data_IF_438409964918
#
_entry.id   IF_438409964918
#
_cell.length_a   1.000
_cell.length_b   1.000
_cell.length_c   1.000
_cell.angle_alpha   90.00
_cell.angle_beta   90.00
_cell.angle_gamma   90.00
#
_symmetry.space_group_name_H-M   'P 1'
#
loop_
_entity.id
_entity.type
_entity.pdbx_description
1 polymer ?
#
# COMPACT_ATOMS: atom_id res chain seq x y z
N UNK A 1 86.24 61.12 -2.37
CA UNK A 1 85.45 62.52 -3.29
C UNK A 1 85.31 63.32 -1.85
N UNK A 2 85.91 64.23 -1.34
CA UNK A 2 85.41 65.10 -0.25
C UNK A 2 84.20 66.11 -0.31
N UNK A 3 83.73 66.63 0.26
CA UNK A 3 82.49 67.60 0.44
C UNK A 3 82.34 68.68 -0.96
N UNK A 4 83.68 69.15 -0.48
CA UNK A 4 84.04 70.05 -1.25
C UNK A 4 84.37 69.95 -3.07
N UNK A 5 84.60 68.53 -2.91
CA UNK A 5 85.19 68.36 -4.56
C UNK A 5 83.71 67.46 -4.82
N UNK A 6 82.76 67.36 -4.54
CA UNK A 6 81.28 67.11 -4.49
C UNK A 6 80.76 68.45 -4.95
N UNK A 7 80.50 69.64 -4.49
CA UNK A 7 79.94 71.27 -4.34
C UNK A 7 80.81 71.81 -5.67
N UNK A 8 81.89 71.21 -6.01
CA UNK A 8 82.23 71.73 -7.60
C UNK A 8 81.62 70.92 -8.85
N UNK A 9 81.57 69.35 -8.83
CA UNK A 9 80.44 68.99 -9.99
C UNK A 9 79.61 69.13 -9.87
N UNK A 10 78.49 69.04 -8.43
CA UNK A 10 77.26 68.94 -8.30
C UNK A 10 76.79 69.89 -9.64
N UNK A 11 76.72 70.89 -10.11
CA UNK A 11 76.49 71.59 -11.52
C UNK A 11 76.62 71.35 -12.19
N UNK A 12 77.04 70.77 -13.28
CA UNK A 12 77.39 69.69 -14.28
C UNK A 12 76.79 68.33 -14.37
N UNK A 13 77.04 67.54 -12.99
CA UNK A 13 75.86 66.78 -12.54
C UNK A 13 74.66 66.77 -13.13
N UNK A 14 74.26 67.81 -12.17
CA UNK A 14 72.75 68.07 -12.22
C UNK A 14 72.01 68.63 -13.68
N UNK A 15 72.89 68.85 -14.66
CA UNK A 15 72.77 69.33 -15.54
C UNK A 15 72.87 68.51 -16.86
N UNK A 16 73.34 67.29 -15.92
CA UNK A 16 73.59 65.77 -16.87
C UNK A 16 74.79 66.10 -17.70
N UNK A 17 75.61 66.66 -17.75
CA UNK A 17 76.77 67.18 -18.92
C UNK A 17 77.57 66.24 -18.32
N UNK A 18 77.85 66.08 -17.26
CA UNK A 18 79.05 64.66 -16.35
C UNK A 18 79.35 63.25 -17.15
N UNK A 19 80.11 63.56 -17.67
CA UNK A 19 80.40 61.72 -18.17
C UNK A 19 80.46 60.69 -17.17
N UNK A 20 79.94 59.47 -17.74
CA UNK A 20 79.42 58.63 -16.71
C UNK A 20 80.18 57.92 -15.27
N UNK A 21 81.93 57.93 -15.82
CA UNK A 21 82.20 57.39 -14.00
C UNK A 21 82.28 58.43 -13.37
N UNK A 22 83.03 60.11 -13.81
CA UNK A 22 82.57 60.97 -13.00
C UNK A 22 81.01 60.87 -12.07
N UNK A 23 80.08 60.52 -12.99
CA UNK A 23 78.25 60.74 -12.10
C UNK A 23 78.39 59.42 -11.57
N UNK A 24 79.28 58.29 -11.47
CA UNK A 24 78.82 57.20 -10.72
C UNK A 24 79.51 57.66 -9.11
N UNK A 25 80.78 58.20 -9.04
CA UNK A 25 81.12 58.70 -8.41
C UNK A 25 80.42 59.79 -7.50
N UNK A 26 80.02 60.57 -7.97
CA UNK A 26 78.67 61.28 -7.30
C UNK A 26 77.85 60.62 -7.04
N UNK A 27 76.80 59.54 -7.77
CA UNK A 27 75.76 59.33 -7.42
C UNK A 27 76.56 57.90 -5.73
N UNK A 28 77.52 57.56 -6.06
CA UNK A 28 78.06 56.97 -4.61
C UNK A 28 77.93 57.29 -2.99
N UNK A 29 78.43 58.51 -3.33
CA UNK A 29 78.94 59.31 -2.38
C UNK A 29 76.65 60.35 -2.10
N UNK A 30 75.92 60.58 -3.42
CA UNK A 30 74.81 60.94 -2.51
C UNK A 30 73.73 59.06 -1.86
N UNK A 31 73.99 58.76 -2.61
CA UNK A 31 74.03 57.63 -1.54
C UNK A 31 73.69 56.92 -0.29
N UNK A 32 74.92 57.85 0.27
CA UNK A 32 75.27 58.03 1.60
C UNK A 32 74.26 58.68 2.63
N UNK A 33 73.35 59.42 1.94
CA UNK A 33 72.52 60.18 2.31
C UNK A 33 73.07 61.41 3.22
N UNK A 34 74.26 62.00 2.45
CA UNK A 34 74.84 63.06 3.45
C UNK A 34 73.81 64.14 3.22
N UNK A 35 73.04 65.15 3.89
CA UNK A 35 71.75 66.16 3.98
C UNK A 35 72.60 67.37 3.40
N UNK A 36 73.53 67.66 3.35
CA UNK A 36 74.56 69.26 2.77
C UNK A 36 74.83 68.93 1.44
N UNK A 37 75.06 67.51 0.84
CA UNK A 37 75.23 67.45 -0.33
C UNK A 37 73.83 67.07 -0.98
N UNK A 38 73.00 67.12 -0.39
CA UNK A 38 71.91 66.75 -1.30
C UNK A 38 70.80 67.76 -1.13
N UNK A 39 70.99 68.70 -0.58
CA UNK A 39 70.32 70.19 0.20
C UNK A 39 71.27 70.91 -1.39
N UNK A 40 72.14 71.27 -1.23
CA UNK A 40 73.34 71.70 -2.26
C UNK A 40 72.46 70.95 -3.84
N UNK A 41 72.36 69.46 -4.06
CA UNK A 41 72.20 69.17 -5.63
C UNK A 41 70.20 69.95 -5.99
N UNK A 42 69.39 69.91 -4.70
CA UNK A 42 67.75 70.41 -4.61
C UNK A 42 67.75 71.64 -4.76
N UNK A 43 69.22 72.55 -4.94
CA UNK A 43 68.71 74.18 -5.04
C UNK A 43 69.48 74.55 -6.38
N UNK A 44 69.88 73.47 -7.55
CA UNK A 44 70.34 73.82 -8.57
C UNK A 44 69.05 72.87 -9.18
N UNK A 45 68.81 74.07 -10.39
CA UNK A 45 67.82 73.90 -11.30
C UNK A 45 67.46 72.56 -11.78
N UNK A 46 67.34 71.67 -10.95
CA UNK A 46 67.27 70.25 -11.57
C UNK A 46 65.72 70.07 -12.77
N UNK A 47 66.02 69.41 -13.86
CA UNK A 47 64.68 69.56 -15.10
C UNK A 47 64.83 70.72 -15.52
N UNK A 48 65.01 71.51 -16.03
CA UNK A 48 65.01 72.05 -17.37
C UNK A 48 65.32 71.23 -18.62
N UNK A 49 64.17 71.41 -19.41
CA UNK A 49 63.85 70.51 -20.55
C UNK A 49 65.23 70.46 -21.53
N UNK A 50 65.60 69.50 -22.21
CA UNK A 50 66.54 69.06 -23.01
C UNK A 50 66.39 70.45 -24.28
N UNK A 51 66.55 71.60 -23.91
CA UNK A 51 66.96 72.41 -25.35
C UNK A 51 67.47 71.94 -26.40
N UNK A 52 67.94 70.37 -26.76
CA UNK A 52 68.46 69.98 -28.08
C UNK A 52 67.90 70.55 -29.35
N UNK A 53 67.56 71.51 -29.65
CA UNK A 53 67.32 72.04 -30.85
C UNK A 53 67.64 73.40 -30.79
N UNK A 54 69.00 73.59 -30.97
CA UNK A 54 69.54 74.63 -32.30
C UNK A 54 70.06 73.62 -33.32
N UNK A 55 68.79 73.26 -33.89
CA UNK A 55 69.30 73.23 -35.10
C UNK A 55 68.04 74.14 -35.86
N UNK A 56 68.78 75.27 -36.55
CA UNK A 56 68.18 76.37 -37.54
C UNK A 56 66.78 75.98 -37.42
N UNK A 57 66.29 76.80 -36.82
CA UNK A 57 65.15 77.06 -37.75
C UNK A 57 64.99 78.35 -38.02
N UNK A 58 65.27 78.19 -39.90
CA UNK A 58 65.35 79.41 -40.89
C UNK A 58 64.14 79.62 -40.85
N UNK A 59 63.90 81.12 -40.88
CA UNK A 59 63.10 81.79 -41.18
C UNK A 59 61.00 81.52 -40.60
N UNK A 60 60.74 82.34 -40.48
CA UNK A 60 59.10 82.63 -40.04
C UNK A 60 58.76 82.23 -41.39
N UNK A 61 58.28 81.09 -41.77
CA UNK A 61 56.73 81.00 -42.72
C UNK A 61 55.67 80.90 -42.00
N UNK A 62 54.90 82.34 -41.98
CA UNK A 62 53.64 82.41 -41.29
C UNK A 62 53.38 81.11 -41.87
N UNK A 63 52.23 79.98 -41.50
CA UNK A 63 51.56 78.90 -42.11
C UNK A 63 50.42 79.72 -42.79
N UNK A 64 49.99 79.52 -44.42
CA UNK A 64 48.73 80.00 -44.46
C UNK A 64 47.63 79.93 -43.83
N UNK A 65 46.71 80.47 -43.19
CA UNK A 65 45.50 80.25 -42.05
C UNK A 65 44.94 78.83 -42.41
N UNK A 66 44.91 78.35 -44.03
CA UNK A 66 44.54 77.21 -44.86
C UNK A 66 44.79 75.67 -43.53
N UNK A 67 46.47 76.05 -43.47
CA UNK A 67 46.61 74.24 -42.81
C UNK A 67 46.43 74.66 -41.61
N UNK A 68 46.37 75.86 -40.12
CA UNK A 68 46.20 75.26 -39.27
C UNK A 68 44.35 74.98 -38.82
N UNK A 69 43.56 75.35 -40.32
CA UNK A 69 42.09 74.93 -39.95
C UNK A 69 42.22 73.45 -40.24
N UNK A 70 42.64 73.11 -41.60
CA UNK A 70 42.84 71.72 -41.53
C UNK A 70 43.70 70.33 -40.69
N UNK A 71 44.59 70.91 -40.15
CA UNK A 71 44.68 70.25 -38.71
C UNK A 71 43.49 70.09 -37.50
N UNK A 72 43.18 71.37 -37.45
CA UNK A 72 42.13 71.74 -36.08
C UNK A 72 40.75 70.69 -36.69
N UNK A 73 40.50 70.73 -37.72
CA UNK A 73 39.31 69.93 -38.26
C UNK A 73 40.06 68.54 -38.61
N UNK A 74 41.02 67.41 -38.88
CA UNK A 74 41.35 65.93 -38.74
C UNK A 74 41.66 65.71 -37.35
N UNK A 75 41.92 66.51 -36.41
CA UNK A 75 41.79 66.53 -34.58
C UNK A 75 40.84 66.55 -34.36
N UNK A 76 39.75 67.35 -34.70
CA UNK A 76 38.35 67.48 -34.35
C UNK A 76 37.74 66.17 -34.97
N UNK A 77 37.66 65.76 -36.25
CA UNK A 77 37.67 64.70 -36.84
C UNK A 77 37.87 63.04 -36.15
N UNK A 78 39.31 63.31 -35.78
CA UNK A 78 39.83 62.10 -34.49
C UNK A 78 39.02 62.15 -33.42
N UNK A 79 38.77 63.30 -32.65
CA UNK A 79 38.32 63.32 -31.45
C UNK A 79 36.79 63.18 -31.32
N UNK A 80 35.84 63.57 -32.19
CA UNK A 80 34.86 62.71 -32.73
C UNK A 80 34.88 61.25 -33.00
N UNK A 81 35.63 60.69 -33.82
CA UNK A 81 35.97 58.95 -33.90
C UNK A 81 36.11 58.74 -32.81
N UNK A 82 37.00 58.84 -31.82
CA UNK A 82 37.33 58.41 -30.75
C UNK A 82 36.65 58.03 -29.30
N UNK A 83 35.60 59.38 -29.78
CA UNK A 83 34.13 59.42 -28.52
C UNK A 83 33.20 58.75 -29.21
N UNK A 84 33.06 58.68 -30.40
CA UNK A 84 32.38 57.27 -31.07
C UNK A 84 32.73 55.81 -30.86
N UNK A 85 33.68 55.39 -30.98
CA UNK A 85 34.38 54.49 -30.73
C UNK A 85 34.47 53.68 -29.19
N UNK A 86 34.71 54.89 -28.15
CA UNK A 86 34.48 54.52 -26.87
C UNK A 86 32.67 54.67 -26.29
N UNK A 87 31.47 55.17 -27.19
CA UNK A 87 30.38 54.98 -26.61
C UNK A 87 29.93 53.75 -27.80
N UNK A 88 30.90 52.95 -28.42
CA UNK A 88 30.37 51.95 -29.28
C UNK A 88 30.76 51.09 -28.25
N UNK A 89 31.95 50.66 -27.35
CA UNK A 89 32.46 49.66 -26.64
C UNK A 89 31.69 49.96 -25.75
N UNK A 90 31.31 51.21 -24.77
CA UNK A 90 30.34 51.35 -23.77
C UNK A 90 29.31 50.16 -24.07
N UNK A 91 28.44 50.64 -25.30
CA UNK A 91 27.02 50.50 -25.28
C UNK A 91 27.27 48.85 -25.76
N UNK A 92 28.30 47.85 -25.80
CA UNK A 92 28.98 46.81 -26.31
C UNK A 92 28.74 46.02 -24.61
N UNK A 93 29.48 46.34 -23.91
CA UNK A 93 29.59 46.31 -22.88
C UNK A 93 28.21 46.36 -21.70
N UNK A 94 27.33 47.18 -21.78
CA UNK A 94 25.74 47.26 -21.36
C UNK A 94 25.08 46.55 -21.76
N UNK A 95 25.42 46.31 -22.75
CA UNK A 95 24.31 45.04 -23.56
C UNK A 95 24.85 43.62 -23.32
N UNK A 96 25.72 43.59 -23.05
CA UNK A 96 26.70 41.95 -22.54
C UNK A 96 26.61 42.21 -20.94
N UNK A 97 26.34 43.04 -20.58
CA UNK A 97 25.67 43.42 -18.56
C UNK A 97 23.90 43.23 -18.46
N UNK A 98 23.25 43.30 -19.57
CA UNK A 98 22.10 43.16 -19.58
C UNK A 98 21.43 41.78 -19.66
N UNK A 99 22.37 41.20 -20.87
CA UNK A 99 22.12 39.64 -21.27
C UNK A 99 22.36 38.51 -19.83
N UNK A 100 23.83 39.36 -19.22
CA UNK A 100 24.21 38.43 -17.90
C UNK A 100 23.44 38.47 -16.91
N UNK A 101 22.75 39.50 -16.57
CA UNK A 101 21.77 39.66 -15.90
C UNK A 101 20.34 39.11 -16.39
N UNK A 102 20.15 39.03 -17.65
CA UNK A 102 18.51 38.30 -17.73
C UNK A 102 19.44 36.83 -17.52
N UNK A 103 20.06 36.01 -18.20
CA UNK A 103 20.66 34.84 -18.07
C UNK A 103 20.52 34.28 -16.26
N UNK A 104 21.25 35.34 -15.52
CA UNK A 104 21.18 34.90 -13.94
C UNK A 104 19.55 35.14 -13.59
N UNK A 105 18.23 36.48 -14.01
CA UNK A 105 17.40 36.10 -13.88
C UNK A 105 16.90 34.57 -14.14
N UNK A 106 17.09 34.21 -15.19
CA UNK A 106 16.52 33.17 -16.13
C UNK A 106 16.56 32.00 -14.85
N UNK A 107 17.63 31.66 -14.64
CA UNK A 107 18.54 30.50 -14.09
C UNK A 107 17.75 30.87 -12.33
N UNK A 108 17.69 31.60 -11.94
CA UNK A 108 17.04 31.83 -10.67
C UNK A 108 15.70 31.33 -10.99
N UNK A 109 14.79 31.83 -11.75
CA UNK A 109 13.20 31.04 -11.72
C UNK A 109 13.44 29.67 -12.12
N UNK A 110 14.47 29.27 -13.06
CA UNK A 110 14.23 27.57 -13.34
C UNK A 110 14.71 27.03 -11.90
N UNK A 111 15.69 27.81 -10.98
CA UNK A 111 15.23 27.01 -9.51
C UNK A 111 14.75 27.35 -8.49
N UNK A 112 13.95 28.30 -8.58
CA UNK A 112 12.64 28.68 -8.30
C UNK A 112 11.73 27.31 -8.45
N UNK A 113 11.44 27.60 -9.46
CA UNK A 113 10.43 26.58 -9.91
C UNK A 113 10.71 24.77 -9.71
N UNK A 114 11.98 24.61 -9.68
CA UNK A 114 12.65 22.97 -9.41
C UNK A 114 12.10 22.96 -7.94
N UNK A 115 12.74 23.80 -7.10
CA UNK A 115 12.34 23.64 -5.62
C UNK A 115 11.03 24.00 -5.41
N UNK A 116 10.20 24.87 -6.29
CA UNK A 116 8.44 24.51 -5.67
C UNK A 116 8.10 23.32 -6.61
N UNK A 117 8.46 22.27 -7.16
CA UNK A 117 8.09 21.14 -8.01
C UNK A 117 8.45 20.19 -6.54
N UNK A 118 10.07 20.05 -6.41
CA UNK A 118 10.38 19.46 -5.35
C UNK A 118 9.69 19.42 -4.04
N UNK A 119 9.31 20.61 -3.43
CA UNK A 119 8.47 20.85 -2.55
C UNK A 119 6.84 20.28 -2.77
N UNK A 120 6.11 20.34 -4.31
CA UNK A 120 5.33 19.66 -3.91
C UNK A 120 5.38 18.48 -4.46
N UNK A 121 6.07 17.63 -4.85
CA UNK A 121 6.36 15.98 -4.52
C UNK A 121 6.64 15.73 -3.32
N UNK A 122 7.47 16.77 -2.13
CA UNK A 122 7.52 16.03 -1.29
C UNK A 122 6.04 16.02 -0.18
N UNK A 123 5.37 17.15 -0.69
CA UNK A 123 4.01 17.31 0.28
C UNK A 123 3.11 16.03 -0.47
N UNK A 124 3.42 15.45 -2.05
CA UNK A 124 2.51 14.69 -2.34
C UNK A 124 3.10 12.99 -1.83
N UNK A 125 4.10 12.99 -1.34
CA UNK A 125 4.74 11.99 -0.73
C UNK A 125 4.69 11.92 0.69
N UNK A 126 4.23 12.89 1.51
CA UNK A 126 3.48 13.00 2.57
C UNK A 126 2.24 12.49 2.73
N UNK A 127 1.45 13.17 1.85
CA UNK A 127 0.29 12.64 1.88
C UNK A 127 -0.16 10.93 1.53
N UNK A 128 0.82 10.86 0.68
CA UNK A 128 0.72 9.20 0.02
C UNK A 128 1.06 8.21 1.16
N UNK A 129 1.83 8.92 2.00
CA UNK A 129 2.67 7.98 3.79
C UNK A 129 1.05 8.13 4.26
N UNK A 130 0.90 9.42 4.62
CA UNK A 130 -0.68 9.04 5.58
C UNK A 130 -1.78 8.38 5.40
N UNK A 131 -1.89 8.43 3.54
CA UNK A 131 -2.95 7.25 3.29
C UNK A 131 -2.73 6.15 3.19
N UNK A 132 -1.46 5.26 3.55
CA UNK A 132 -0.86 3.97 3.55
C UNK A 132 -0.72 3.95 4.89
N UNK A 133 -0.55 4.61 5.64
CA UNK A 133 -0.27 4.59 7.41
C UNK A 133 -1.89 4.45 7.58
N UNK A 134 -2.92 5.30 7.43
CA UNK A 134 -4.52 5.36 7.58
C UNK A 134 -4.95 3.64 6.82
N UNK A 135 -4.67 3.32 5.76
CA UNK A 135 -5.09 2.10 5.01
C UNK A 135 -4.42 1.00 5.59
N UNK A 136 -3.21 0.97 6.27
CA UNK A 136 -2.66 -0.03 7.20
C UNK A 136 -3.31 0.22 8.64
N UNK A 137 -3.70 1.11 9.01
CA UNK A 137 -4.47 0.63 10.63
C UNK A 137 -5.29 -0.05 10.20
N UNK A 138 -6.91 0.66 9.45
CA UNK A 138 -8.06 -0.19 8.88
C UNK A 138 -7.61 -1.75 8.46
N UNK A 139 -6.98 -1.87 7.79
CA UNK A 139 -6.82 -3.38 7.32
C UNK A 139 -6.18 -4.08 8.41
N UNK A 140 -5.76 -3.35 9.17
CA UNK A 140 -5.34 -4.07 10.94
C UNK A 140 -6.72 -3.80 11.58
N UNK A 141 -7.74 -3.37 11.88
CA UNK A 141 -8.66 -2.90 12.30
C UNK A 141 -9.63 -4.12 11.88
N UNK A 142 -9.66 -4.29 10.80
CA UNK A 142 -10.37 -5.08 10.04
C UNK A 142 -9.94 -6.73 9.95
N UNK A 143 -8.78 -6.88 10.31
CA UNK A 143 -8.41 -8.19 10.61
C UNK A 143 -8.46 -8.61 11.89
N UNK A 144 -8.51 -7.71 12.70
CA UNK A 144 -8.58 -7.71 14.06
C UNK A 144 -10.69 -8.34 14.61
N UNK A 145 -11.33 -7.39 13.84
CA UNK A 145 -12.31 -7.84 13.96
C UNK A 145 -13.25 -9.29 13.20
N UNK A 146 -12.71 -9.53 12.05
CA UNK A 146 -12.26 -11.11 11.49
C UNK A 146 -12.16 -12.06 12.69
N UNK A 147 -10.89 -11.94 12.62
CA UNK A 147 -10.22 -12.71 14.24
C UNK A 147 -11.35 -13.17 15.26
N UNK A 148 -11.64 -12.02 15.32
CA UNK A 148 -13.29 -12.12 16.25
C UNK A 148 -14.48 -12.56 16.09
N UNK A 149 -14.84 -12.29 15.01
CA UNK A 149 -15.29 -12.95 14.31
C UNK A 149 -15.52 -14.57 14.19
N UNK A 150 -14.29 -14.72 13.81
CA UNK A 150 -13.64 -16.49 13.39
C UNK A 150 -14.06 -17.13 14.84
N UNK A 151 -13.60 -16.52 15.95
CA UNK A 151 -13.42 -17.16 17.73
C UNK A 151 -14.98 -17.18 17.80
N UNK A 152 -15.58 -16.27 17.62
CA UNK A 152 -17.57 -16.24 17.65
C UNK A 152 -18.18 -17.23 17.16
N UNK A 153 -17.74 -17.50 16.08
CA UNK A 153 -18.53 -18.41 15.11
C UNK A 153 -17.38 -20.36 15.63
N UNK A 154 -16.71 -20.14 16.11
CA UNK A 154 -15.92 -21.44 16.63
C UNK A 154 -16.39 -21.78 17.55
N UNK A 155 -16.97 -21.21 18.51
CA UNK A 155 -17.63 -20.95 19.96
C UNK A 155 -19.32 -21.51 19.82
N UNK A 156 -19.86 -20.91 18.86
CA UNK A 156 -20.74 -21.18 18.48
C UNK A 156 -21.37 -22.36 17.81
N UNK A 157 -20.81 -23.15 17.17
CA UNK A 157 -20.21 -24.01 16.84
C UNK A 157 -19.87 -25.61 17.43
N UNK A 158 -18.68 -24.81 18.35
CA UNK A 158 -19.00 -25.68 19.85
C UNK A 158 -20.02 -26.46 20.50
N UNK A 159 -20.73 -24.97 20.82
CA UNK A 159 -22.21 -25.13 21.70
C UNK A 159 -23.46 -25.81 21.02
N UNK A 160 -22.90 -25.48 19.55
CA UNK A 160 -24.42 -26.47 18.81
C UNK A 160 -24.16 -27.98 19.37
N UNK A 161 -22.67 -28.06 19.01
CA UNK A 161 -22.43 -29.46 19.14
C UNK A 161 -22.59 -29.95 20.02
N UNK A 162 -22.26 -29.58 21.48
CA UNK A 162 -22.57 -29.50 22.89
C UNK A 162 -24.15 -30.15 22.97
N UNK A 163 -25.03 -28.99 22.35
CA UNK A 163 -26.92 -29.36 22.63
C UNK A 163 -26.77 -30.14 21.89
N UNK A 164 -26.23 -30.80 20.34
CA UNK A 164 -26.48 -31.88 19.83
C UNK A 164 -26.50 -33.45 20.37
N UNK A 165 -24.76 -33.49 21.27
CA UNK A 165 -24.66 -34.55 22.11
C UNK A 165 -25.61 -34.78 23.14
N UNK A 166 -26.29 -33.55 24.16
CA UNK A 166 -27.16 -33.87 24.76
C UNK A 166 -28.54 -34.20 24.52
N UNK A 167 -28.81 -33.91 23.52
CA UNK A 167 -30.12 -34.53 23.44
C UNK A 167 -29.83 -35.53 22.32
N UNK A 168 -29.07 -36.11 21.87
CA UNK A 168 -28.72 -37.24 21.74
C UNK A 168 -28.69 -38.40 23.18
N UNK A 169 -27.83 -38.17 23.87
CA UNK A 169 -27.94 -38.61 25.49
C UNK A 169 -29.17 -38.81 25.72
N UNK A 170 -30.15 -37.98 26.14
CA UNK A 170 -31.41 -37.86 26.61
C UNK A 170 -32.24 -38.52 25.70
N UNK A 171 -32.05 -38.49 24.52
CA UNK A 171 -32.89 -39.78 23.63
C UNK A 171 -32.73 -40.91 23.96
N UNK A 172 -31.64 -41.55 24.17
CA UNK A 172 -31.50 -42.68 24.54
C UNK A 172 -31.42 -43.02 26.03
N UNK A 173 -31.47 -42.27 26.93
CA UNK A 173 -32.18 -42.00 28.42
C UNK A 173 -33.51 -42.39 28.17
N UNK A 174 -34.58 -41.80 27.05
CA UNK A 174 -35.67 -41.66 27.04
C UNK A 174 -36.27 -43.14 26.39
N UNK A 175 -35.19 -43.35 25.91
CA UNK A 175 -35.63 -44.94 25.17
C UNK A 175 -35.28 -45.84 26.21
N UNK A 176 -34.24 -45.73 27.09
CA UNK A 176 -34.00 -46.85 27.98
C UNK A 176 -35.11 -46.70 29.25
N UNK A 177 -35.64 -45.64 29.34
CA UNK A 177 -36.99 -45.56 30.12
C UNK A 177 -38.21 -46.30 29.87
N UNK A 178 -38.20 -45.96 28.31
CA UNK A 178 -39.46 -46.42 27.93
C UNK A 178 -39.57 -48.10 27.08
N UNK A 179 -37.98 -48.31 27.25
CA UNK A 179 -37.51 -49.69 26.24
C UNK A 179 -37.77 -50.51 27.22
N UNK A 180 -38.62 -50.46 28.55
CA UNK A 180 -38.47 -51.55 29.56
C UNK A 180 -39.03 -52.67 29.05
N UNK A 181 -38.26 -53.79 28.33
CA UNK A 181 -39.35 -54.94 27.49
C UNK A 181 -40.26 -54.99 26.62
N UNK A 182 -39.92 -55.43 25.31
CA UNK A 182 -40.66 -55.45 24.20
C UNK A 182 -42.23 -56.35 24.65
N UNK A 183 -41.81 -56.91 25.64
CA UNK A 183 -43.01 -58.29 26.02
C UNK A 183 -44.13 -56.73 27.33
N UNK A 184 -43.48 -56.01 27.64
CA UNK A 184 -44.56 -54.91 28.81
C UNK A 184 -44.99 -53.85 27.58
N UNK A 185 -44.04 -53.59 26.58
CA UNK A 185 -44.60 -52.74 25.35
C UNK A 185 -45.79 -53.25 24.59
N UNK A 186 -45.43 -54.80 24.61
CA UNK A 186 -46.74 -55.26 23.90
C UNK A 186 -47.92 -55.97 25.01
N UNK A 187 -47.88 -56.05 26.31
CA UNK A 187 -48.91 -56.38 27.33
C UNK A 187 -49.49 -54.83 27.58
N UNK A 188 -48.72 -53.73 27.51
CA UNK A 188 -49.03 -52.42 27.92
C UNK A 188 -50.15 -51.89 26.42
N UNK A 189 -49.59 -52.09 25.27
CA UNK A 189 -50.24 -52.07 24.24
C UNK A 189 -51.80 -52.76 24.33
N UNK A 190 -51.69 -54.11 24.57
CA UNK A 190 -52.77 -55.22 24.31
C UNK A 190 -53.74 -54.65 25.20
N UNK A 191 -53.62 -54.40 26.82
CA UNK A 191 -54.39 -54.09 28.00
C UNK A 191 -55.50 -53.18 27.45
N UNK A 192 -55.20 -51.81 26.33
CA UNK A 192 -55.59 -51.11 26.16
C UNK A 192 -56.97 -50.67 24.85
N UNK A 193 -58.03 -50.34 25.63
CA UNK A 193 -59.04 -50.70 24.40
C UNK A 193 -58.94 -49.51 23.46
N UNK A 194 -59.31 -50.27 21.88
CA UNK A 194 -59.21 -49.50 20.71
C UNK A 194 -57.28 -49.30 19.86
N UNK A 195 -56.81 -50.94 20.29
CA UNK A 195 -55.64 -50.74 19.59
C UNK A 195 -55.97 -50.79 18.70
N UNK A 196 -55.69 -51.06 17.25
CA UNK A 196 -55.58 -51.26 16.04
C UNK A 196 -54.27 -52.63 15.46
N UNK A 197 -54.41 -53.95 15.29
CA UNK A 197 -53.84 -54.56 14.35
C UNK A 197 -53.97 -55.14 12.71
N UNK A 198 -52.63 -55.04 12.35
CA UNK A 198 -52.77 -55.25 10.54
C UNK A 198 -51.67 -56.23 10.51
N UNK A 199 -51.87 -56.73 9.51
CA UNK A 199 -51.53 -57.84 9.16
C UNK A 199 -50.08 -57.13 7.78
N UNK A 200 -49.73 -57.46 7.71
CA UNK A 200 -48.33 -56.97 6.63
C UNK A 200 -48.05 -57.81 5.80
N UNK A 201 -48.63 -57.42 4.56
CA UNK A 201 -48.36 -58.34 3.22
C UNK A 201 -46.91 -58.43 2.50
N UNK A 202 -46.60 -59.28 2.22
CA UNK A 202 -45.16 -60.18 1.20
C UNK A 202 -45.57 -59.03 0.24
N UNK A 203 -44.71 -57.99 -0.19
CA UNK A 203 -44.41 -56.95 -1.59
C UNK A 203 -43.23 -57.79 -2.52
N UNK A 204 -42.24 -58.21 -1.93
CA UNK A 204 -40.97 -58.97 -2.91
C UNK A 204 -40.12 -60.14 -2.21
N UNK A 205 -40.57 -60.82 -1.06
CA UNK A 205 -40.07 -61.80 -0.67
C UNK A 205 -41.24 -62.50 -0.01
N UNK A 206 -41.49 -63.81 -0.30
CA UNK A 206 -42.69 -64.58 -0.56
C UNK A 206 -42.97 -65.51 0.69
N UNK A 207 -41.61 -65.46 1.69
CA UNK A 207 -41.89 -65.82 3.18
C UNK A 207 -41.70 -65.19 4.32
N UNK A 208 -41.46 -63.49 4.24
CA UNK A 208 -41.40 -62.59 4.73
C UNK A 208 -43.16 -62.14 4.90
N UNK A 209 -43.55 -62.00 6.20
CA UNK A 209 -44.76 -62.13 6.86
C UNK A 209 -44.33 -60.70 8.15
N UNK A 210 -45.65 -60.10 8.70
CA UNK A 210 -45.63 -59.90 9.77
C UNK A 210 -46.70 -58.86 10.72
N UNK A 211 -46.89 -58.46 11.80
CA UNK A 211 -47.71 -57.89 12.09
C UNK A 211 -47.48 -56.47 12.54
N UNK A 212 -48.28 -55.53 12.72
CA UNK A 212 -48.31 -54.49 13.47
C UNK A 212 -49.05 -54.11 14.03
N UNK A 213 -48.78 -53.80 15.68
CA UNK A 213 -49.75 -53.62 16.61
C UNK A 213 -49.56 -52.35 16.58
N UNK A 214 -51.08 -51.02 17.06
CA UNK A 214 -50.49 -49.69 17.33
C UNK A 214 -51.93 -49.13 17.96
N UNK A 215 -51.59 -48.00 19.06
CA UNK A 215 -52.60 -47.32 19.62
C UNK A 215 -52.54 -46.05 19.14
N UNK A 216 -53.69 -45.00 18.55
CA UNK A 216 -53.27 -44.03 17.50
C UNK A 216 -53.21 -43.00 18.69
N UNK A 217 -54.02 -43.22 20.26
CA UNK A 217 -54.31 -42.43 21.42
C UNK A 217 -52.37 -41.92 22.11
N UNK A 218 -51.66 -43.05 22.04
CA UNK A 218 -50.12 -43.02 22.33
C UNK A 218 -48.94 -42.97 21.56
N UNK A 219 -49.24 -43.04 20.56
CA UNK A 219 -48.49 -42.18 19.27
C UNK A 219 -47.36 -43.36 19.10
N UNK A 220 -47.75 -44.49 19.71
CA UNK A 220 -46.94 -46.23 19.62
C UNK A 220 -47.38 -47.11 18.80
N UNK A 221 -46.37 -47.74 18.31
CA UNK A 221 -46.74 -48.91 17.48
C UNK A 221 -45.92 -50.26 17.64
N UNK A 222 -45.69 -51.21 17.33
CA UNK A 222 -44.90 -52.29 17.57
C UNK A 222 -45.32 -53.27 16.16
N UNK A 223 -43.71 -53.33 15.53
CA UNK A 223 -43.90 -54.37 14.65
C UNK A 223 -43.38 -55.59 14.36
N UNK A 224 -43.98 -56.76 14.42
CA UNK A 224 -43.32 -58.01 14.16
C UNK A 224 -43.35 -58.41 13.35
N UNK A 225 -41.97 -58.91 12.91
CA UNK A 225 -41.66 -59.35 11.18
C UNK A 225 -40.57 -60.75 11.63
N UNK A 226 -41.05 -61.49 10.63
CA UNK A 226 -40.81 -62.87 10.58
C UNK A 226 -40.44 -63.19 9.29
N UNK A 227 -39.84 -64.23 8.76
CA UNK A 227 -39.47 -64.60 7.68
C UNK A 227 -38.46 -63.60 6.95
N UNK A 228 -37.99 -63.01 7.58
CA UNK A 228 -37.02 -61.80 6.54
C UNK A 228 -35.89 -62.64 6.16
N UNK A 229 -35.38 -61.91 4.98
CA UNK A 229 -34.06 -62.55 4.21
C UNK A 229 -32.56 -62.56 5.75
N UNK A 230 -32.57 -63.42 6.07
CA UNK A 230 -30.93 -63.12 7.71
C UNK A 230 -30.08 -62.95 7.07
N UNK A 231 -29.90 -62.48 5.61
CA UNK A 231 -28.18 -62.48 5.32
C UNK A 231 -27.45 -61.07 5.32
N UNK A 232 -27.40 -60.60 6.78
CA UNK A 232 -26.59 -59.28 6.36
C UNK A 232 -27.12 -58.19 5.80
N UNK A 233 -28.35 -57.82 5.77
CA UNK A 233 -28.87 -56.60 5.45
C UNK A 233 -29.88 -55.75 6.56
N UNK A 234 -29.64 -54.23 6.42
CA UNK A 234 -30.35 -53.82 7.59
C UNK A 234 -32.04 -53.74 6.70
N UNK A 235 -32.61 -52.97 7.23
CA UNK A 235 -34.58 -52.66 7.19
C UNK A 235 -34.35 -51.62 8.03
N UNK A 236 -35.48 -50.52 7.14
CA UNK A 236 -35.52 -49.58 7.91
C UNK A 236 -37.23 -49.57 7.32
N UNK A 237 -38.08 -48.91 8.33
CA UNK A 237 -39.55 -48.93 8.49
C UNK A 237 -39.80 -47.60 7.86
N UNK A 238 -41.12 -47.32 6.74
CA UNK A 238 -41.32 -46.24 6.19
C UNK A 238 -42.85 -45.99 6.71
N UNK A 239 -43.20 -45.16 7.48
CA UNK A 239 -44.59 -44.76 8.11
C UNK A 239 -45.28 -43.86 6.90
N UNK A 240 -46.77 -44.20 6.58
CA UNK A 240 -47.27 -42.77 5.69
C UNK A 240 -48.47 -42.72 6.94
N UNK A 241 -48.55 -41.48 6.56
CA UNK A 241 -48.96 -40.48 7.81
C UNK A 241 -50.38 -40.07 6.69
N UNK A 242 -51.77 -39.45 7.69
CA UNK A 242 -53.06 -38.72 7.28
C UNK A 242 -52.78 -37.79 6.33
N UNK A 243 -51.95 -36.78 6.86
CA UNK A 243 -51.23 -35.92 5.74
C UNK A 243 -50.44 -36.45 4.35
N UNK A 244 -50.61 -37.72 4.36
CA UNK A 244 -49.75 -38.13 2.99
C UNK A 244 -48.41 -37.72 2.83
N UNK A 245 -47.88 -37.65 4.49
CA UNK A 245 -45.95 -37.35 4.26
C UNK A 245 -45.89 -39.21 4.62
N UNK A 246 -44.75 -39.39 3.89
CA UNK A 246 -43.83 -40.26 4.32
C UNK A 246 -42.94 -40.40 5.13
N UNK A 247 -42.69 -40.59 6.38
CA UNK A 247 -41.41 -40.39 7.31
C UNK A 247 -40.82 -42.00 7.61
N UNK A 248 -39.62 -41.26 7.40
CA UNK A 248 -38.60 -42.58 7.73
C UNK A 248 -38.75 -43.20 9.35
N UNK A 249 -39.07 -44.06 9.31
CA UNK A 249 -38.80 -44.90 11.20
C UNK A 249 -37.30 -45.43 11.45
N UNK A 250 -37.47 -46.58 12.40
CA UNK A 250 -36.10 -46.92 12.91
C UNK A 250 -35.90 -48.27 12.43
N UNK A 251 -34.50 -48.18 11.86
CA UNK A 251 -34.01 -48.42 11.05
C UNK A 251 -33.04 -50.22 12.00
N UNK A 252 -33.25 -51.48 11.16
CA UNK A 252 -33.20 -52.47 12.47
C UNK A 252 -32.55 -53.69 11.45
N UNK A 253 -32.00 -54.80 12.18
CA UNK A 253 -31.72 -55.61 11.64
C UNK A 253 -32.13 -56.94 12.38
N UNK A 254 -32.78 -57.79 10.75
CA UNK A 254 -33.19 -59.44 11.13
C UNK A 254 -32.49 -60.15 11.99
N UNK A 255 -32.76 -60.77 12.87
CA UNK A 255 -32.58 -61.84 13.74
C UNK A 255 -31.84 -63.11 13.11
N UNK A 256 -31.35 -64.01 13.91
CA UNK A 256 -30.86 -65.44 12.88
C UNK A 256 -31.96 -66.10 12.72
N UNK A 257 -33.04 -66.12 12.77
CA UNK A 257 -34.42 -66.85 12.18
C UNK A 257 -35.16 -65.69 11.53
N UNK A 258 -34.70 -64.70 10.94
CA UNK A 258 -35.22 -63.51 10.09
C UNK A 258 -36.20 -63.05 11.06
N UNK A 259 -36.39 -63.04 12.19
CA UNK A 259 -37.59 -62.32 12.80
C UNK A 259 -36.96 -60.96 13.13
N UNK A 260 -38.25 -60.09 13.98
CA UNK A 260 -37.49 -58.86 14.30
C UNK A 260 -38.62 -58.30 14.87
N UNK A 261 -38.81 -57.87 16.12
CA UNK A 261 -39.74 -57.08 17.42
C UNK A 261 -39.45 -55.41 17.28
N UNK A 262 -39.83 -54.35 17.17
CA UNK A 262 -39.28 -53.29 16.86
C UNK A 262 -40.28 -52.43 17.34
N UNK A 263 -40.31 -51.59 18.32
CA UNK A 263 -41.39 -50.76 19.20
C UNK A 263 -40.91 -49.45 18.17
N UNK A 264 -42.04 -49.03 17.49
CA UNK A 264 -41.63 -47.50 16.48
C UNK A 264 -42.95 -46.69 17.13
N UNK A 265 -42.12 -45.06 17.92
CA UNK A 265 -42.52 -44.02 18.34
C UNK A 265 -42.92 -43.16 17.39
N UNK A 266 -44.25 -43.07 16.86
CA UNK A 266 -45.18 -42.32 15.90
C UNK A 266 -44.81 -40.30 16.19
N UNK A 267 -44.23 -39.72 15.12
CA UNK A 267 -43.65 -38.47 15.14
C UNK A 267 -44.35 -37.40 15.97
N UNK A 268 -46.26 -37.69 16.31
CA UNK A 268 -46.98 -36.76 16.57
C UNK A 268 -47.96 -37.74 17.39
N UNK A 269 -48.08 -37.38 18.88
CA UNK A 269 -49.62 -37.73 19.18
C UNK A 269 -51.12 -37.27 18.94
N UNK A 270 -52.13 -38.47 18.19
CA UNK A 270 -53.05 -38.54 17.63
C UNK A 270 -52.38 -38.36 16.02
N UNK A 271 -51.23 -38.95 15.29
CA UNK A 271 -50.95 -38.96 14.03
C UNK A 271 -52.21 -40.30 13.81
N UNK A 272 -52.66 -39.94 12.35
CA UNK A 272 -53.56 -41.36 12.43
C UNK A 272 -52.94 -41.65 10.80
N UNK A 273 -51.84 -43.09 11.29
CA UNK A 273 -51.04 -43.90 10.35
C UNK A 273 -52.22 -44.43 9.11
N UNK A 274 -51.56 -44.37 8.16
CA UNK A 274 -52.30 -45.10 6.60
C UNK A 274 -52.03 -46.12 6.44
N UNK A 275 -50.19 -46.23 6.45
CA UNK A 275 -49.85 -47.91 5.38
C UNK A 275 -48.21 -47.78 6.33
N UNK A 276 -47.80 -48.91 7.14
CA UNK A 276 -46.29 -49.12 7.24
C UNK A 276 -45.57 -50.05 6.15
N UNK A 277 -44.45 -49.55 5.52
CA UNK A 277 -43.62 -50.55 4.65
C UNK A 277 -42.53 -50.67 5.29
N UNK A 278 -41.87 -51.95 4.81
CA UNK A 278 -40.92 -52.26 5.56
C UNK A 278 -39.46 -52.32 4.46
N UNK A 279 -38.51 -51.77 4.06
CA UNK A 279 -37.54 -51.34 2.90
C UNK A 279 -36.47 -52.11 3.34
N UNK A 280 -36.35 -52.92 2.59
CA UNK A 280 -34.63 -53.17 2.69
C UNK A 280 -33.11 -52.21 2.06
N UNK A 281 -32.48 -51.81 2.98
CA UNK A 281 -31.61 -51.31 2.01
C UNK A 281 -30.38 -52.40 2.38
N UNK A 282 -28.81 -51.92 0.92
CA UNK A 282 -29.32 -50.61 0.45
C UNK A 282 -30.56 -50.88 -0.55
N UNK A 283 -31.17 -49.81 -1.48
CA UNK A 283 -31.81 -50.01 -2.64
C UNK A 283 -33.35 -49.39 -2.08
N UNK A 284 -33.72 -49.11 -0.90
CA UNK A 284 -35.55 -49.44 -0.53
C UNK A 284 -35.85 -50.34 -1.33
N UNK A 285 -35.99 -51.55 -1.56
CA UNK A 285 -36.67 -52.16 -1.95
C UNK A 285 -37.63 -52.87 -0.81
N UNK A 286 -38.92 -52.56 -1.02
CA UNK A 286 -40.05 -52.47 -0.12
C UNK A 286 -40.37 -54.39 -0.02
N UNK A 287 -39.83 -55.14 1.21
CA UNK A 287 -40.18 -55.92 1.74
C UNK A 287 -41.63 -56.67 1.89
N UNK A 288 -42.12 -56.04 2.95
CA UNK A 288 -43.25 -55.86 3.65
C UNK A 288 -44.53 -54.48 3.77
N UNK A 289 -45.26 -54.87 3.41
CA UNK A 289 -46.19 -53.02 3.48
C UNK A 289 -47.64 -53.54 3.67
N UNK A 290 -48.35 -52.88 4.58
CA UNK A 290 -49.86 -52.90 4.90
C UNK A 290 -50.32 -51.10 4.81
N UNK A 291 -51.44 -51.42 3.99
CA UNK A 291 -52.32 -49.75 4.54
C UNK A 291 -53.14 -50.05 5.36
N UNK A 292 -53.29 -49.55 6.64
CA UNK A 292 -54.07 -49.09 7.82
C UNK A 292 -55.32 -48.32 6.90
N UNK A 293 -56.53 -49.44 6.63
CA UNK A 293 -58.28 -48.57 6.73
C UNK A 293 -58.39 -47.84 8.01
N UNK A 294 -59.12 -47.10 7.43
CA UNK A 294 -59.79 -46.48 8.96
C UNK A 294 -60.46 -47.33 9.83
N UNK A 295 -60.35 -47.79 10.88
CA UNK A 295 -61.31 -48.88 11.43
C UNK A 295 -62.17 -47.70 11.82
N UNK A 296 -63.64 -48.75 11.43
CA UNK A 296 -64.78 -47.65 12.16
C UNK A 296 -64.65 -47.70 13.60
N UNK A 297 -65.00 -46.07 13.88
CA UNK A 297 -65.41 -46.15 15.42
C UNK A 297 -66.87 -47.15 16.13
N UNK A 298 -66.02 -48.41 16.96
CA UNK A 298 -67.13 -49.01 17.64
C UNK A 298 -67.00 -48.53 19.10
#
# INVERSE_FOLDING_TARGET
>A
MTHDELRAVLPPYAAGELEEEPAEVVRAHLATGCPDCLGALFRLPVGRPRSRWEAGLRRERRLAPATAVVLALALAALVGWTIRDLRQREAERRAESVRAAARLIEVETARAEAVARSDAFGRTLEAVRAEVAEARAAARGAAGERARLEAELAAAEARSGSLLRSIRRRDAEIDRLLGGAPERTLADLAAMPGFGVARLEPRTSDGARGHLLWHPARAAALLYAFGLPAAGRSYRVELELDDGRVQAGPAFAAGSDGEAILPIRLPVVGARLRGVTVVQDPGARPVLGARLGVQPAG
#
